data_IF_786224697329
#
_entry.id   IF_786224697329
#
_cell.length_a   1.000
_cell.length_b   1.000
_cell.length_c   1.000
_cell.angle_alpha   90.00
_cell.angle_beta   90.00
_cell.angle_gamma   90.00
#
_symmetry.space_group_name_H-M   'P 1'
#
loop_
_entity.id
_entity.type
_entity.pdbx_description
1 polymer ?
#
# COMPACT_ATOMS: atom_id res chain seq x y z
N UNK A 1 21.44 -25.85 0.06
CA UNK A 1 20.67 -25.34 -1.05
C UNK A 1 20.74 -24.08 -2.14
N UNK A 2 21.04 -24.17 -3.18
CA UNK A 2 20.82 -22.82 -3.95
C UNK A 2 19.41 -21.84 -3.38
N UNK A 3 19.69 -20.87 -2.22
CA UNK A 3 18.51 -20.09 -1.79
C UNK A 3 17.91 -19.56 -3.77
N UNK A 4 16.78 -20.02 -3.88
CA UNK A 4 15.89 -19.91 -4.90
C UNK A 4 15.53 -18.57 -4.94
N UNK A 5 15.75 -17.46 -5.93
CA UNK A 5 15.42 -16.07 -5.52
C UNK A 5 13.29 -15.95 -5.44
N UNK A 6 13.73 -15.24 -4.37
CA UNK A 6 12.24 -14.76 -3.60
C UNK A 6 10.85 -14.77 -4.73
N UNK A 7 10.00 -14.45 -4.95
CA UNK A 7 8.65 -14.05 -5.89
C UNK A 7 7.68 -13.25 -5.17
N UNK A 8 7.56 -12.68 -5.85
CA UNK A 8 6.04 -11.48 -4.89
C UNK A 8 5.29 -11.44 -6.64
N UNK A 9 4.32 -11.79 -6.03
CA UNK A 9 2.89 -11.57 -6.92
C UNK A 9 2.58 -10.48 -6.68
N UNK A 10 2.68 -9.21 -7.68
CA UNK A 10 1.97 -8.27 -7.49
C UNK A 10 0.74 -7.85 -8.26
N UNK A 11 -0.57 -7.53 -7.66
CA UNK A 11 -1.82 -7.56 -8.41
C UNK A 11 -2.31 -5.90 -8.06
N UNK A 12 -1.82 -5.07 -9.44
CA UNK A 12 -2.07 -4.11 -9.42
C UNK A 12 -2.33 -3.39 -10.66
N UNK A 13 -2.90 -2.08 -11.02
CA UNK A 13 -2.73 -1.53 -12.37
C UNK A 13 -1.19 -1.30 -12.94
N UNK A 14 -1.45 -1.16 -14.32
CA UNK A 14 -0.07 -0.78 -15.30
C UNK A 14 -0.55 0.82 -15.86
N UNK A 15 0.26 1.82 -14.80
CA UNK A 15 -0.25 3.18 -15.52
C UNK A 15 0.93 3.45 -16.36
N UNK A 16 1.08 4.00 -17.64
CA UNK A 16 2.03 4.67 -17.83
C UNK A 16 2.90 5.71 -17.88
N UNK A 17 2.18 6.64 -16.92
CA UNK A 17 2.45 8.22 -16.13
C UNK A 17 2.51 7.70 -14.69
N UNK A 18 2.48 8.21 -14.17
CA UNK A 18 2.19 8.63 -12.92
C UNK A 18 3.01 8.05 -11.97
N UNK A 19 3.95 7.21 -12.33
CA UNK A 19 5.20 6.31 -11.41
C UNK A 19 4.08 5.79 -9.83
N UNK A 20 3.21 5.13 -10.06
CA UNK A 20 2.47 4.71 -9.11
C UNK A 20 2.22 2.75 -9.46
N UNK A 21 1.42 1.82 -8.56
CA UNK A 21 1.07 0.96 -8.64
C UNK A 21 2.49 0.07 -9.66
N UNK A 22 1.95 -0.72 -10.51
CA UNK A 22 3.03 -1.47 -10.86
C UNK A 22 4.59 -1.09 -11.52
N UNK A 23 4.33 0.05 -12.01
CA UNK A 23 5.06 1.03 -12.60
C UNK A 23 6.55 1.59 -11.35
N UNK A 24 5.69 1.44 -10.30
CA UNK A 24 6.31 1.67 -8.64
C UNK A 24 6.75 0.49 -8.20
N UNK A 25 6.09 -0.28 -8.20
CA UNK A 25 6.65 -1.74 -7.73
C UNK A 25 7.51 -2.45 -8.09
N UNK A 26 7.48 -2.96 -9.41
CA UNK A 26 8.61 -3.70 -10.65
C UNK A 26 9.71 -3.53 -10.17
N UNK A 27 10.24 -1.99 -10.39
CA UNK A 27 11.91 -1.59 -10.07
C UNK A 27 12.27 -1.75 -8.40
N UNK A 28 11.54 -1.24 -7.42
CA UNK A 28 11.42 -1.38 -5.76
C UNK A 28 11.43 -2.82 -5.92
N UNK A 29 10.82 -3.94 -5.81
CA UNK A 29 10.79 -5.11 -5.79
C UNK A 29 12.15 -5.80 -5.95
N UNK A 30 12.09 -5.49 -7.73
CA UNK A 30 13.57 -5.79 -8.27
C UNK A 30 15.04 -5.55 -7.63
N UNK A 31 14.80 -4.28 -7.25
CA UNK A 31 16.26 -3.55 -7.00
C UNK A 31 16.58 -3.87 -4.97
N UNK A 32 15.46 -4.52 -4.70
CA UNK A 32 15.74 -5.57 -3.20
C UNK A 32 16.25 -7.13 -3.61
N UNK A 33 16.30 -7.48 -4.77
CA UNK A 33 16.84 -8.54 -5.27
C UNK A 33 15.81 -9.42 -4.98
N UNK A 34 14.47 -9.33 -5.11
CA UNK A 34 13.25 -10.17 -5.16
C UNK A 34 12.53 -10.33 -6.65
N UNK A 35 12.34 -11.11 -7.18
CA UNK A 35 11.50 -11.34 -8.60
C UNK A 35 9.57 -10.24 -8.33
N UNK A 36 9.50 -9.42 -8.70
CA UNK A 36 8.29 -8.59 -9.11
C UNK A 36 7.40 -9.27 -10.14
N UNK A 37 6.31 -10.11 -9.92
CA UNK A 37 5.55 -11.19 -11.07
C UNK A 37 4.36 -10.19 -11.20
N UNK A 38 4.41 -9.38 -12.41
CA UNK A 38 2.70 -8.79 -12.44
C UNK A 38 1.40 -9.24 -12.99
N UNK A 39 0.16 -9.12 -11.74
CA UNK A 39 -0.68 -9.70 -12.57
C UNK A 39 -1.74 -8.23 -12.81
N UNK A 40 -1.74 -7.37 -13.68
CA UNK A 40 -2.41 -6.47 -14.09
C UNK A 40 -4.03 -6.32 -13.57
N UNK A 41 -4.69 -5.35 -13.02
CA UNK A 41 -5.94 -5.74 -12.90
C UNK A 41 -6.50 -4.55 -13.81
N UNK A 42 -5.28 -3.18 -14.28
CA UNK A 42 -5.66 -2.80 -15.43
C UNK A 42 -4.89 -2.34 -16.23
N UNK A 43 -5.10 -1.57 -17.40
CA UNK A 43 -3.55 -0.96 -18.14
C UNK A 43 -4.21 0.43 -18.82
N UNK A 44 -3.37 1.45 -17.81
CA UNK A 44 -4.01 3.45 -17.89
C UNK A 44 -2.75 3.78 -18.53
N UNK A 45 -3.23 4.34 -20.21
CA UNK A 45 -2.20 5.78 -20.03
C UNK A 45 -1.46 6.76 -19.06
N UNK A 46 -2.15 6.32 -18.06
CA UNK A 46 -1.57 7.39 -16.91
C UNK A 46 -2.77 7.43 -16.02
N UNK A 47 -1.83 7.50 -14.75
CA UNK A 47 -2.31 7.91 -13.48
C UNK A 47 -3.86 8.06 -13.41
N UNK A 48 -5.24 7.86 -12.70
CA UNK A 48 -6.13 8.49 -12.64
C UNK A 48 -6.19 10.06 -12.11
N UNK A 49 -5.48 10.08 -11.17
CA UNK A 49 -5.56 11.78 -11.28
C UNK A 49 -5.53 12.91 -11.59
N UNK A 50 -4.62 12.71 -13.06
CA UNK A 50 -4.82 13.47 -13.88
C UNK A 50 -6.28 14.00 -14.98
N UNK A 51 -6.32 14.70 -15.06
CA UNK A 51 -7.67 15.41 -15.95
C UNK A 51 -8.57 14.57 -16.67
N UNK A 52 -7.75 13.56 -17.29
CA UNK A 52 -8.33 12.41 -18.20
C UNK A 52 -7.43 11.24 -17.98
N UNK A 53 -7.41 10.22 -18.68
CA UNK A 53 -6.68 8.75 -19.16
C UNK A 53 -7.86 8.06 -19.76
N UNK A 54 -6.78 7.05 -20.69
CA UNK A 54 -7.18 5.98 -21.33
C UNK A 54 -6.91 4.84 -20.38
N UNK A 55 -8.45 3.93 -20.10
CA UNK A 55 -8.06 2.72 -19.49
C UNK A 55 -8.57 1.82 -20.18
N UNK A 56 -7.70 1.14 -20.07
CA UNK A 56 -8.30 -0.95 -20.16
C UNK A 56 -8.95 -1.72 -19.09
N UNK A 57 -9.77 -2.06 -18.96
CA UNK A 57 -9.78 -2.72 -17.65
C UNK A 57 -9.40 -4.65 -17.98
N UNK A 58 -8.70 -4.92 -17.19
CA UNK A 58 -8.24 -6.66 -17.18
C UNK A 58 -9.06 -7.55 -16.57
N UNK A 59 -10.30 -7.04 -16.13
CA UNK A 59 -11.66 -8.53 -15.05
C UNK A 59 -11.53 -9.32 -15.72
N UNK A 60 -11.67 -9.50 -17.49
CA UNK A 60 -11.93 -10.60 -18.53
C UNK A 60 -11.12 -11.37 -18.40
N UNK A 61 -9.44 -10.66 -18.50
CA UNK A 61 -8.09 -11.46 -18.80
C UNK A 61 -7.56 -12.07 -17.64
N UNK A 62 -8.00 -11.59 -16.38
CA UNK A 62 -7.32 -11.99 -15.02
C UNK A 62 -7.54 -13.44 -14.71
N UNK A 63 -8.46 -14.09 -15.50
CA UNK A 63 -8.77 -15.90 -14.87
C UNK A 63 -7.72 -16.30 -16.10
N UNK A 64 -7.86 -16.12 -17.43
CA UNK A 64 -6.76 -16.77 -18.26
C UNK A 64 -5.83 -16.68 -18.06
N UNK A 65 -4.80 -15.31 -17.44
CA UNK A 65 -3.71 -14.85 -16.95
C UNK A 65 -3.04 -16.11 -15.79
N UNK A 66 -3.81 -15.99 -14.52
CA UNK A 66 -4.32 -17.08 -13.41
C UNK A 66 -4.19 -18.48 -13.87
N UNK A 67 -4.86 -19.27 -14.97
CA UNK A 67 -4.63 -20.38 -15.41
C UNK A 67 -3.54 -20.59 -16.04
N UNK A 68 -2.75 -19.39 -16.83
CA UNK A 68 -1.28 -19.98 -17.23
C UNK A 68 -0.44 -20.31 -15.95
N UNK A 69 -0.49 -19.27 -14.94
CA UNK A 69 0.39 -19.43 -14.00
C UNK A 69 0.09 -20.83 -13.29
N UNK A 70 -0.84 -21.23 -13.15
CA UNK A 70 -1.52 -22.65 -12.16
C UNK A 70 -0.75 -23.70 -13.07
N UNK A 71 -0.60 -23.68 -14.85
CA UNK A 71 -0.25 -24.53 -15.81
C UNK A 71 1.07 -24.78 -15.36
N UNK A 72 2.02 -23.27 -15.14
CA UNK A 72 3.29 -23.76 -14.94
C UNK A 72 3.75 -23.69 -13.50
N UNK A 73 3.07 -24.36 -12.50
CA UNK A 73 3.21 -24.78 -11.22
C UNK A 73 3.98 -23.21 -10.41
N UNK A 74 3.07 -22.05 -10.67
CA UNK A 74 3.75 -20.68 -9.77
C UNK A 74 3.96 -20.95 -8.54
N UNK A 75 4.26 -20.35 -7.93
CA UNK A 75 4.40 -20.67 -6.19
C UNK A 75 5.17 -19.10 -5.75
N UNK A 76 4.17 -17.94 -5.37
CA UNK A 76 5.15 -17.25 -4.38
C UNK A 76 5.52 -17.07 -3.68
N UNK A 77 6.65 -16.40 -3.00
CA UNK A 77 6.37 -16.42 -1.80
C UNK A 77 6.00 -15.20 -0.79
N UNK A 78 5.17 -13.96 -1.58
CA UNK A 78 4.60 -13.00 -1.46
C UNK A 78 3.46 -12.86 -2.40
N UNK A 79 2.45 -12.51 -1.87
CA UNK A 79 1.17 -11.66 -2.49
C UNK A 79 0.92 -10.26 -2.16
N UNK A 80 1.01 -9.41 -3.42
CA UNK A 80 0.71 -8.07 -2.83
C UNK A 80 0.36 -7.36 -3.72
N UNK A 81 -1.33 -7.09 -2.90
CA UNK A 81 -2.08 -6.57 -4.02
C UNK A 81 -2.88 -5.52 -3.67
N UNK A 82 -3.06 -4.29 -4.65
CA UNK A 82 -3.13 -2.77 -4.70
C UNK A 82 -4.47 -2.31 -4.99
N UNK A 83 -4.50 -1.52 -5.98
CA UNK A 83 -5.64 -0.70 -6.66
C UNK A 83 -6.64 -1.77 -7.52
N UNK A 84 -8.05 -1.74 -7.23
CA UNK A 84 -8.68 -2.34 -7.93
C UNK A 84 -9.91 -1.63 -8.26
N UNK A 85 -9.81 -1.73 -10.02
CA UNK A 85 -10.61 -1.14 -10.85
C UNK A 85 -12.42 -1.70 -10.59
N UNK A 86 -12.48 -3.17 -9.96
CA UNK A 86 -13.79 -3.15 -10.56
C UNK A 86 -14.16 -4.00 -9.15
N UNK A 87 -15.37 -4.57 -8.12
CA UNK A 87 -15.71 -5.09 -7.17
C UNK A 87 -15.25 -6.89 -7.41
N UNK A 88 -15.66 -7.00 -9.02
CA UNK A 88 -15.37 -8.69 -9.35
C UNK A 88 -13.60 -9.14 -9.15
N UNK A 89 -12.74 -7.98 -9.04
CA UNK A 89 -11.46 -8.39 -8.89
C UNK A 89 -11.30 -8.82 -7.74
N UNK A 90 -11.95 -8.24 -6.88
CA UNK A 90 -11.60 -8.70 -5.18
C UNK A 90 -11.93 -10.44 -5.23
N UNK A 91 -13.13 -10.43 -5.87
CA UNK A 91 -13.49 -12.56 -6.08
C UNK A 91 -12.07 -12.83 -6.50
N UNK A 92 -11.91 -12.54 -8.12
CA UNK A 92 -10.79 -13.02 -8.37
C UNK A 92 -9.77 -13.17 -8.05
N UNK A 93 -8.88 -12.25 -7.21
CA UNK A 93 -8.11 -12.04 -6.22
C UNK A 93 -8.19 -13.04 -5.28
N UNK A 94 -9.45 -13.20 -4.32
CA UNK A 94 -10.06 -14.29 -3.45
C UNK A 94 -9.39 -15.79 -3.81
N UNK A 95 -10.19 -16.21 -5.35
CA UNK A 95 -9.53 -17.04 -6.03
C UNK A 95 -7.94 -17.40 -6.17
N UNK A 96 -7.20 -16.34 -6.38
CA UNK A 96 -5.84 -16.55 -6.76
C UNK A 96 -5.48 -16.62 -5.28
N UNK A 97 -5.62 -15.72 -3.89
CA UNK A 97 -4.88 -16.55 -3.09
C UNK A 97 -5.37 -17.84 -2.35
N UNK A 98 -6.70 -18.40 -2.73
CA UNK A 98 -6.76 -19.68 -2.74
C UNK A 98 -6.21 -20.93 -3.09
N UNK A 99 -5.73 -20.46 -4.40
CA UNK A 99 -5.18 -21.06 -5.67
C UNK A 99 -3.31 -21.13 -5.41
N UNK A 100 -2.99 -20.15 -4.87
CA UNK A 100 -1.46 -19.94 -5.11
C UNK A 100 -0.67 -19.58 -3.49
N UNK A 101 -1.72 -19.07 -2.65
CA UNK A 101 -1.12 -19.11 -1.33
C UNK A 101 -1.03 -20.28 -0.48
N UNK A 102 0.24 -20.26 0.45
CA UNK A 102 0.15 -21.45 1.31
C UNK A 102 0.69 -20.87 2.47
N UNK A 103 0.99 -21.86 3.89
CA UNK A 103 0.88 -21.05 5.35
C UNK A 103 2.35 -20.11 5.35
N UNK A 104 3.39 -20.35 4.32
CA UNK A 104 4.68 -19.60 4.49
C UNK A 104 4.57 -18.27 3.48
N UNK A 105 3.61 -18.44 2.27
CA UNK A 105 2.87 -17.38 1.50
C UNK A 105 2.65 -15.71 2.61
N UNK A 106 3.73 -14.72 2.30
CA UNK A 106 3.27 -13.45 2.49
C UNK A 106 2.24 -12.94 2.09
N UNK A 107 1.01 -12.21 2.74
CA UNK A 107 -0.20 -11.77 2.14
C UNK A 107 0.05 -10.49 2.55
N UNK A 108 0.30 -9.04 1.50
CA UNK A 108 0.39 -7.99 1.57
C UNK A 108 -1.19 -7.50 1.24
N UNK A 109 -1.80 -6.70 1.59
CA UNK A 109 -2.95 -6.07 0.87
C UNK A 109 -3.15 -4.65 1.24
N UNK A 110 -3.16 -3.67 0.38
CA UNK A 110 -3.04 -1.95 0.47
C UNK A 110 -4.09 -2.35 0.07
N UNK A 111 -4.96 -1.09 0.90
CA UNK A 111 -6.82 -1.30 0.26
C UNK A 111 -6.95 -0.02 0.05
N UNK A 112 -7.10 0.11 -1.21
CA UNK A 112 -6.80 1.75 -1.77
C UNK A 112 -8.23 2.09 -1.94
N UNK A 113 -8.49 3.04 -1.21
CA UNK A 113 -10.20 3.20 -1.15
C UNK A 113 -10.23 4.87 -1.00
N UNK A 114 -9.16 5.84 -0.62
CA UNK A 114 -9.05 6.56 -0.19
C UNK A 114 -7.91 7.50 0.28
N UNK A 115 -8.27 8.93 0.35
CA UNK A 115 -7.36 9.61 1.20
C UNK A 115 -7.22 11.16 1.92
N UNK A 116 -6.69 11.54 2.90
CA UNK A 116 -6.76 13.05 3.43
C UNK A 116 -8.41 13.10 3.82
N UNK A 117 -9.33 12.15 4.19
CA UNK A 117 -11.19 12.09 4.52
C UNK A 117 -11.46 11.99 3.30
N UNK A 118 -11.38 12.06 2.33
CA UNK A 118 -12.18 11.72 0.82
C UNK A 118 -11.74 10.41 0.32
N UNK A 119 -13.17 9.75 -0.23
CA UNK A 119 -12.86 8.76 -0.90
C UNK A 119 -12.29 8.90 -2.59
N UNK A 120 -11.16 7.72 -3.14
CA UNK A 120 -11.36 7.79 -4.57
C UNK A 120 -12.84 7.43 -5.15
N UNK A 121 -12.54 8.51 -7.02
CA UNK A 121 -13.84 8.02 -7.73
C UNK A 121 -14.46 6.44 -8.17
N UNK A 122 -13.17 5.51 -7.62
CA UNK A 122 -13.71 4.34 -7.71
C UNK A 122 -14.49 3.37 -6.68
N UNK A 123 -14.69 4.27 -5.41
CA UNK A 123 -15.41 3.51 -4.18
C UNK A 123 -16.56 3.48 -4.33
N UNK A 124 -17.02 2.03 -3.64
CA UNK A 124 -18.55 1.79 -3.26
C UNK A 124 -18.54 1.05 -1.89
N UNK A 125 -19.76 1.25 -1.70
CA UNK A 125 -19.81 0.04 -0.33
C UNK A 125 -19.78 -1.54 -0.41
N UNK A 126 -19.89 -1.84 -1.87
CA UNK A 126 -19.50 -2.56 -2.20
C UNK A 126 -17.87 -3.04 -2.12
N UNK A 127 -17.53 -2.18 -2.85
CA UNK A 127 -15.97 -2.02 -3.11
C UNK A 127 -15.37 -2.34 -1.81
N UNK A 128 -15.70 -1.37 -0.27
CA UNK A 128 -15.60 -1.35 0.87
C UNK A 128 -15.58 -2.57 1.33
N UNK A 129 -16.30 -3.12 1.00
CA UNK A 129 -16.61 -4.92 1.44
C UNK A 129 -15.90 -6.08 1.11
N UNK A 130 -15.46 -6.16 0.00
CA UNK A 130 -14.61 -6.91 -1.11
C UNK A 130 -13.43 -6.37 -0.26
N UNK A 131 -12.68 -5.34 -0.07
CA UNK A 131 -11.47 -4.65 0.61
C UNK A 131 -11.44 -5.12 2.21
N UNK A 132 -12.66 -5.54 2.95
CA UNK A 132 -12.92 -5.92 3.75
C UNK A 132 -12.71 -7.52 3.87
N UNK A 133 -13.03 -8.51 2.86
CA UNK A 133 -12.75 -9.47 2.96
C UNK A 133 -11.01 -9.80 2.40
N UNK A 134 -11.33 -9.02 1.46
CA UNK A 134 -9.32 -9.25 1.15
C UNK A 134 -8.72 -9.14 2.84
N UNK A 135 -8.65 -7.80 3.96
CA UNK A 135 -8.14 -7.87 4.51
C UNK A 135 -7.98 -9.39 5.50
N UNK A 136 -9.22 -9.41 5.70
CA UNK A 136 -9.41 -11.04 6.37
C UNK A 136 -8.79 -12.17 5.84
N UNK A 137 -7.67 -11.73 5.12
CA UNK A 137 -6.61 -13.10 4.57
C UNK A 137 -5.78 -12.59 4.48
N UNK A 138 -5.59 -11.65 4.86
CA UNK A 138 -4.21 -10.52 4.74
C UNK A 138 -2.98 -11.35 6.05
N UNK A 139 -1.67 -11.05 6.57
CA UNK A 139 -1.21 -11.25 7.31
C UNK A 139 -0.90 -9.63 7.55
N UNK A 140 -0.95 -8.59 6.15
CA UNK A 140 -0.12 -7.34 6.62
C UNK A 140 -1.02 -6.51 5.53
N UNK A 141 -1.97 -5.12 6.56
CA UNK A 141 -2.45 -4.74 5.40
C UNK A 141 -1.62 -3.21 5.78
N UNK A 142 -2.03 -2.15 4.75
CA UNK A 142 -1.02 -0.96 5.02
C UNK A 142 -1.81 -0.19 4.60
N UNK A 143 -3.42 0.35 5.14
CA UNK A 143 -3.96 1.27 5.21
C UNK A 143 -3.51 2.50 5.53
N UNK A 144 -3.68 3.67 4.60
CA UNK A 144 -3.56 5.46 5.33
C UNK A 144 -4.93 5.50 6.52
N UNK A 145 -4.90 6.90 7.10
CA UNK A 145 -6.04 6.94 8.43
C UNK A 145 -7.36 6.63 7.48
N UNK A 146 -7.39 7.62 6.20
CA UNK A 146 -8.96 7.51 6.03
C UNK A 146 -8.89 6.04 5.56
N UNK A 147 -8.34 4.61 5.08
CA UNK A 147 -8.39 3.82 4.71
C UNK A 147 -8.62 3.17 6.10
N UNK A 148 -8.13 3.19 6.93
CA UNK A 148 -8.07 2.35 8.26
C UNK A 148 -9.76 2.70 8.92
N UNK A 149 -10.12 4.05 8.67
CA UNK A 149 -11.52 3.96 9.13
C UNK A 149 -12.70 3.58 8.08
N UNK A 150 -12.16 3.61 6.68
CA UNK A 150 -12.98 2.80 6.13
C UNK A 150 -13.46 1.07 6.93
N UNK A 151 -12.44 0.70 6.90
CA UNK A 151 -12.36 -0.51 6.94
C UNK A 151 -12.88 -1.06 8.57
N UNK A 152 -13.28 0.22 9.44
CA UNK A 152 -13.71 -0.11 10.93
C UNK A 152 -15.16 0.77 10.77
N UNK A 153 -15.43 1.10 9.80
CA UNK A 153 -16.84 1.74 9.89
C UNK A 153 -17.12 1.86 8.45
N UNK A 154 -18.23 2.59 8.18
CA UNK A 154 -18.57 3.61 6.48
C UNK A 154 -18.11 4.77 6.48
N UNK A 155 -18.69 5.17 5.31
CA UNK A 155 -17.93 6.75 4.65
C UNK A 155 -18.35 7.62 5.79
N UNK A 156 -19.73 7.04 5.86
CA UNK A 156 -20.59 9.02 7.28
C UNK A 156 -19.41 8.83 8.53
N UNK A 157 -18.88 7.86 9.33
CA UNK A 157 -18.26 7.16 9.99
C UNK A 157 -16.93 8.07 10.27
N UNK A 158 -16.60 7.57 8.73
CA UNK A 158 -15.07 7.79 8.55
C UNK A 158 -14.99 9.39 8.59
N UNK A 159 -15.77 10.11 7.62
CA UNK A 159 -15.63 11.93 7.57
C UNK A 159 -15.87 12.65 8.46
N UNK A 160 -16.80 11.83 9.53
CA UNK A 160 -16.90 12.98 10.52
C UNK A 160 -16.01 12.26 12.24
N UNK A 161 -14.77 10.80 12.10
CA UNK A 161 -13.94 10.94 12.23
C UNK A 161 -12.93 11.59 12.42
N UNK A 162 -12.65 11.83 10.76
CA UNK A 162 -11.21 12.93 10.38
C UNK A 162 -11.31 14.14 10.61
N UNK A 163 -12.85 14.54 10.58
CA UNK A 163 -12.89 16.10 10.93
C UNK A 163 -12.99 15.98 12.79
N UNK A 164 -12.60 15.42 13.19
CA UNK A 164 -12.53 15.06 14.86
C UNK A 164 -11.48 15.15 15.32
N UNK A 165 -10.52 14.23 14.58
CA UNK A 165 -9.13 13.77 14.94
C UNK A 165 -8.13 15.35 14.36
N UNK A 166 -8.51 16.04 13.56
CA UNK A 166 -7.97 17.57 13.23
C UNK A 166 -8.33 18.40 14.45
N UNK A 167 -8.80 18.33 15.55
CA UNK A 167 -9.02 19.14 16.38
C UNK A 167 -8.08 18.72 17.60
N UNK A 168 -7.53 18.06 17.32
CA UNK A 168 -7.08 17.29 18.55
C UNK A 168 -5.82 17.40 18.85
N UNK A 169 -5.00 17.46 20.09
CA UNK A 169 -4.07 17.38 20.60
C UNK A 169 -2.82 16.37 19.76
N UNK A 170 -1.58 16.43 19.83
CA UNK A 170 -1.13 15.49 18.89
C UNK A 170 -0.80 14.28 19.65
N UNK A 171 -0.71 14.56 20.61
CA UNK A 171 -0.25 13.15 21.56
C UNK A 171 -1.84 12.43 22.02
N UNK A 172 -2.96 12.95 21.83
CA UNK A 172 -4.21 12.23 21.65
C UNK A 172 -4.27 11.89 20.50
N UNK A 173 -4.08 12.56 19.78
CA UNK A 173 -4.50 11.83 18.01
C UNK A 173 -3.56 10.91 17.76
N UNK A 174 -2.19 10.73 18.27
CA UNK A 174 -1.73 9.26 18.08
C UNK A 174 -1.86 8.03 18.79
N UNK A 175 -2.07 8.61 19.97
CA UNK A 175 -3.29 7.39 21.07
C UNK A 175 -4.39 7.01 20.35
N UNK A 176 -5.12 7.92 19.67
CA UNK A 176 -6.58 7.43 18.69
C UNK A 176 -6.07 6.66 17.74
N UNK A 177 -4.74 7.02 17.04
CA UNK A 177 -4.17 6.02 15.89
C UNK A 177 -3.73 4.82 16.35
N UNK A 178 -2.86 4.80 17.78
CA UNK A 178 -2.70 3.49 18.06
C UNK A 178 -4.10 2.47 18.54
N UNK A 179 -5.17 3.23 18.83
CA UNK A 179 -6.46 2.81 19.28
C UNK A 179 -6.33 1.66 17.89
N UNK A 180 -6.89 2.59 16.45
CA UNK A 180 -7.19 2.27 15.42
C UNK A 180 -6.01 1.05 15.06
N UNK A 181 -4.83 1.27 15.41
CA UNK A 181 -4.19 -0.15 14.76
C UNK A 181 -4.61 -1.44 15.30
N UNK A 182 -4.35 -1.08 16.89
CA UNK A 182 -5.32 -2.13 17.99
C UNK A 182 -5.91 -2.80 17.24
N UNK A 183 -7.24 -2.13 16.97
CA UNK A 183 -8.63 -2.64 16.70
C UNK A 183 -8.28 -3.21 15.01
N UNK A 184 -7.47 -2.76 14.63
CA UNK A 184 -7.36 -3.16 12.58
C UNK A 184 -6.79 -4.51 12.95
N UNK A 185 -5.39 -4.77 13.93
CA UNK A 185 -5.00 -6.49 14.30
C UNK A 185 -5.97 -7.08 14.63
N UNK A 186 -6.73 -7.03 15.65
CA UNK A 186 -7.82 -7.81 16.39
C UNK A 186 -8.92 -8.19 15.57
N UNK A 187 -9.43 -7.10 14.59
CA UNK A 187 -10.66 -7.30 13.99
C UNK A 187 -10.49 -8.26 12.71
N UNK A 188 -9.23 -8.32 11.68
CA UNK A 188 -8.70 -9.29 10.82
C UNK A 188 -8.01 -10.27 11.00
N UNK A 189 -7.72 -10.67 12.36
CA UNK A 189 -6.53 -11.30 13.09
C UNK A 189 -5.28 -10.95 12.24
N UNK A 190 -4.47 -9.99 11.69
CA UNK A 190 -3.44 -9.44 11.24
C UNK A 190 -2.11 -10.08 11.86
N UNK A 191 -0.85 -10.72 11.73
CA UNK A 191 0.13 -10.48 12.39
C UNK A 191 0.67 -8.91 12.15
N UNK A 192 0.41 -8.05 10.75
CA UNK A 192 0.70 -6.45 11.13
C UNK A 192 -0.72 -5.65 10.53
N UNK A 193 -0.30 -4.77 11.22
CA UNK A 193 -1.39 -3.13 10.17
C UNK A 193 -0.39 -2.40 10.70
N UNK A 194 -0.22 -1.85 9.17
CA UNK A 194 0.72 -0.46 9.33
C UNK A 194 0.09 0.55 8.74
N UNK A 195 -0.04 1.66 9.62
CA UNK A 195 -1.07 2.68 9.01
C UNK A 195 0.04 4.15 8.77
N UNK A 196 -0.08 4.51 7.44
CA UNK A 196 0.98 5.06 6.76
C UNK A 196 0.41 6.40 6.74
N UNK A 197 1.16 7.36 6.33
CA UNK A 197 1.64 8.59 5.62
C UNK A 197 0.20 9.60 6.98
N UNK A 198 0.67 9.82 8.32
CA UNK A 198 -0.11 10.01 9.51
C UNK A 198 0.57 11.66 9.59
N UNK A 199 0.20 12.65 9.11
CA UNK A 199 0.60 14.21 9.62
C UNK A 199 0.87 14.40 11.28
N UNK A 200 1.75 14.57 11.67
CA UNK A 200 2.64 14.70 12.42
C UNK A 200 3.28 16.53 12.96
N UNK A 201 2.43 17.40 13.12
CA UNK A 201 2.65 18.87 13.61
C UNK A 201 3.79 18.61 14.90
N UNK A 202 4.64 19.12 14.80
CA UNK A 202 5.52 19.17 15.45
C UNK A 202 5.59 20.89 16.40
N UNK A 203 6.22 20.67 18.18
CA UNK A 203 5.71 21.75 18.52
C UNK A 203 6.91 22.83 18.32
N UNK A 204 7.88 22.43 17.24
CA UNK A 204 8.47 23.70 16.41
C UNK A 204 8.09 24.39 15.34
N UNK A 205 7.13 23.75 14.75
CA UNK A 205 6.37 24.47 13.70
C UNK A 205 7.11 23.39 12.29
N UNK A 206 7.97 22.22 12.52
CA UNK A 206 7.94 21.08 12.23
C UNK A 206 6.87 20.13 11.65
N UNK A 207 6.97 19.87 10.32
CA UNK A 207 5.94 18.54 9.66
C UNK A 207 6.70 17.64 9.61
N UNK A 208 6.42 16.76 10.05
CA UNK A 208 6.38 15.33 10.80
C UNK A 208 5.62 14.40 10.13
N UNK A 209 5.87 13.08 9.28
CA UNK A 209 5.04 11.76 9.09
C UNK A 209 5.35 11.12 9.65
N UNK A 210 4.28 10.31 10.10
CA UNK A 210 4.20 9.49 11.22
C UNK A 210 3.80 7.62 10.37
N UNK A 211 4.14 6.79 10.55
CA UNK A 211 4.00 5.54 10.17
C UNK A 211 3.86 4.75 11.75
N UNK A 212 2.69 4.47 11.86
CA UNK A 212 2.35 3.41 12.98
C UNK A 212 2.74 1.89 12.36
N UNK A 213 2.79 1.19 13.15
CA UNK A 213 3.12 -0.16 13.30
C UNK A 213 2.49 -0.92 14.34
N UNK A 214 1.49 -1.52 14.20
CA UNK A 214 1.00 -2.39 14.91
C UNK A 214 1.39 -3.76 14.50
N UNK A 215 1.85 -4.65 15.39
CA UNK A 215 2.59 -5.97 14.70
C UNK A 215 2.91 -6.69 16.32
N UNK A 216 2.00 -7.96 15.99
CA UNK A 216 2.14 -8.51 17.38
C UNK A 216 1.74 -8.63 18.61
N UNK A 217 0.65 -7.68 19.08
CA UNK A 217 0.14 -7.11 20.20
C UNK A 217 1.37 -5.63 20.08
N UNK A 218 2.21 -5.14 19.76
CA UNK A 218 3.14 -4.09 20.40
C UNK A 218 3.01 -3.16 19.08
N UNK A 219 3.02 -1.91 19.62
CA UNK A 219 2.94 -0.27 18.72
C UNK A 219 4.44 0.04 18.65
N UNK A 220 4.81 0.68 17.68
CA UNK A 220 5.86 1.20 16.98
C UNK A 220 5.75 2.19 16.20
N UNK A 221 6.13 3.23 16.10
CA UNK A 221 6.10 4.10 15.35
C UNK A 221 7.15 4.42 14.78
N UNK A 222 7.46 4.84 13.35
CA UNK A 222 8.23 5.07 12.49
C UNK A 222 8.15 7.15 11.89
N UNK A 223 8.80 6.91 12.27
CA UNK A 223 8.94 8.74 12.11
C UNK A 223 9.59 9.82 10.97
N UNK A 224 9.38 10.01 10.11
CA UNK A 224 10.40 10.97 9.37
C UNK A 224 10.12 12.38 9.21
N UNK A 225 10.58 13.10 8.30
CA UNK A 225 10.59 14.69 8.25
C UNK A 225 9.59 15.03 6.91
N UNK A 226 8.31 15.57 7.33
CA UNK A 226 7.58 16.00 6.19
C UNK A 226 7.90 17.42 5.11
N UNK A 227 8.55 17.39 3.88
CA UNK A 227 9.40 18.67 3.35
C UNK A 227 8.34 19.14 2.21
N UNK A 228 7.48 18.49 2.00
CA UNK A 228 6.32 19.16 1.32
C UNK A 228 5.19 18.05 1.13
N UNK A 229 4.06 18.52 0.12
CA UNK A 229 3.20 18.21 -0.35
C UNK A 229 3.03 16.56 -0.13
N UNK A 230 1.48 15.94 -0.50
CA UNK A 230 1.65 14.61 -1.21
C UNK A 230 1.70 14.33 -2.14
N UNK A 231 1.81 13.18 -3.15
CA UNK A 231 2.75 12.94 -4.21
C UNK A 231 1.79 11.60 -4.57
N UNK A 232 1.15 11.44 -5.78
CA UNK A 232 1.07 10.11 -6.32
C UNK A 232 2.04 8.71 -6.19
N UNK A 233 1.69 7.67 -5.99
CA UNK A 233 2.21 6.07 -5.61
C UNK A 233 3.33 6.32 -4.76
N UNK A 234 3.12 7.55 -3.97
CA UNK A 234 4.26 6.93 -2.48
C UNK A 234 3.36 5.92 -1.31
N UNK A 235 2.19 5.76 -1.18
CA UNK A 235 1.45 4.54 -0.86
C UNK A 235 2.24 3.03 -1.44
N UNK A 236 2.60 2.52 -3.18
CA UNK A 236 2.94 1.97 -3.43
C UNK A 236 4.01 1.78 -3.06
N UNK A 237 4.94 2.90 -3.11
CA UNK A 237 6.35 2.43 -2.71
C UNK A 237 6.46 2.11 -1.39
N UNK A 238 5.70 2.42 -0.69
CA UNK A 238 5.93 2.06 0.97
C UNK A 238 5.79 0.54 1.16
N UNK A 239 4.47 -0.07 0.34
CA UNK A 239 4.11 -1.37 0.40
C UNK A 239 5.04 -2.20 -0.37
N UNK A 240 5.47 -1.87 -1.27
CA UNK A 240 6.55 -2.42 -1.82
C UNK A 240 8.03 -2.70 -1.46
N UNK A 241 8.36 -1.88 -0.80
CA UNK A 241 9.44 -2.25 0.14
C UNK A 241 9.28 -2.90 1.29
N UNK A 242 8.35 -3.16 1.83
CA UNK A 242 7.71 -3.84 3.00
C UNK A 242 7.78 -5.34 2.24
N UNK A 243 6.43 -5.22 1.42
CA UNK A 243 6.47 -6.82 1.14
C UNK A 243 7.71 -7.75 0.40
N UNK A 244 8.84 -6.73 -0.06
CA UNK A 244 10.16 -7.31 -0.28
C UNK A 244 10.98 -7.39 0.77
N UNK A 245 11.10 -6.74 1.52
CA UNK A 245 11.83 -6.67 2.56
C UNK A 245 11.38 -7.80 3.70
N UNK A 246 10.13 -7.73 3.65
CA UNK A 246 9.65 -9.10 4.84
C UNK A 246 9.91 -10.33 4.06
N UNK A 247 9.78 -10.71 2.74
CA UNK A 247 9.66 -12.02 2.55
C UNK A 247 10.98 -12.10 2.19
N UNK A 248 12.45 -11.29 2.28
CA UNK A 248 13.75 -11.61 2.79
C UNK A 248 13.79 -12.12 4.17
N UNK A 249 12.75 -11.42 4.96
CA UNK A 249 13.08 -11.55 6.24
C UNK A 249 13.80 -10.72 6.88
N UNK A 250 13.33 -9.23 6.76
CA UNK A 250 13.87 -7.90 7.37
C UNK A 250 12.32 -8.34 8.79
N UNK A 251 12.91 -7.48 9.60
CA UNK A 251 11.72 -6.98 10.61
C UNK A 251 10.89 -6.32 9.88
N UNK A 252 9.40 -6.05 10.53
CA UNK A 252 8.40 -4.80 9.77
C UNK A 252 9.57 -3.54 9.71
N UNK A 253 9.98 -2.81 11.35
CA UNK A 253 10.81 -2.22 11.45
C UNK A 253 11.74 -1.34 10.36
N UNK A 254 12.52 -2.58 10.15
CA UNK A 254 13.70 -2.31 9.19
C UNK A 254 12.75 -1.73 7.96
N UNK A 255 11.57 -2.67 7.63
CA UNK A 255 11.28 -2.19 6.06
C UNK A 255 10.95 -0.98 6.04
N UNK A 256 10.20 -0.74 6.94
CA UNK A 256 9.01 0.91 7.00
C UNK A 256 10.31 2.16 7.35
N UNK A 257 11.66 1.77 8.26
CA UNK A 257 12.90 2.83 8.26
C UNK A 257 13.18 2.62 6.81
N UNK A 258 13.62 1.87 6.49
CA UNK A 258 13.89 1.72 5.13
C UNK A 258 12.93 2.93 3.77
N UNK A 259 11.93 2.28 4.12
CA UNK A 259 10.44 2.74 2.84
C UNK A 259 10.68 4.37 3.27
N UNK A 260 10.69 5.04 4.34
CA UNK A 260 10.39 5.95 5.19
C UNK A 260 11.79 6.65 4.40
N UNK A 261 12.69 6.65 4.54
CA UNK A 261 14.35 7.23 3.90
C UNK A 261 14.00 7.06 2.63
N UNK A 262 13.61 5.95 1.93
CA UNK A 262 13.67 6.25 0.56
C UNK A 262 12.50 7.23 0.09
N UNK A 263 11.50 7.17 0.53
CA UNK A 263 10.29 8.31 -0.10
C UNK A 263 10.32 9.37 0.29
N UNK A 264 11.56 9.63 1.90
CA UNK A 264 11.41 10.92 1.77
C UNK A 264 12.48 11.59 1.18
N UNK A 265 13.43 11.18 0.89
CA UNK A 265 14.44 11.91 -0.30
C UNK A 265 13.93 12.16 -1.64
N UNK A 266 13.14 11.03 -2.03
CA UNK A 266 12.32 11.25 -3.41
C UNK A 266 11.01 12.48 -3.32
N UNK A 267 10.92 12.64 -2.02
CA UNK A 267 9.70 13.87 -2.12
C UNK A 267 10.62 15.10 -1.89
N UNK A 268 11.85 15.29 -1.34
CA UNK A 268 12.17 16.43 -1.38
C UNK A 268 12.92 16.81 -2.76
N UNK A 269 13.38 15.80 -3.50
CA UNK A 269 13.68 16.37 -4.71
C UNK A 269 12.71 16.93 -5.63
N UNK A 270 11.02 16.12 -5.33
CA UNK A 270 10.20 16.35 -6.24
C UNK A 270 9.53 18.20 -5.77
N UNK A 271 9.56 18.10 -4.36
CA UNK A 271 9.49 19.67 -4.21
C UNK A 271 10.77 20.52 -4.46
N UNK A 272 11.97 20.21 -4.49
CA UNK A 272 12.51 21.24 -5.01
C UNK A 272 12.69 21.78 -6.42
N UNK A 273 12.18 20.51 -7.20
CA UNK A 273 11.91 20.35 -8.62
C UNK A 273 10.42 21.33 -9.06
N UNK A 274 9.70 21.00 -7.92
CA UNK A 274 8.53 21.97 -8.14
C UNK A 274 7.65 20.72 -9.10
N UNK A 275 7.79 19.76 -9.19
CA UNK A 275 7.17 18.50 -9.52
C UNK A 275 5.64 18.35 -9.42
N UNK A 276 4.75 18.01 -10.42
CA UNK A 276 3.28 17.87 -10.01
C UNK A 276 3.05 16.71 -9.44
N UNK A 277 1.96 16.81 -8.39
CA UNK A 277 1.28 15.51 -7.65
C UNK A 277 1.44 14.69 -8.80
N UNK A 278 0.81 14.65 -9.53
CA UNK A 278 0.22 13.49 -10.20
C UNK A 278 1.59 12.86 -11.30
N UNK A 279 2.14 13.24 -11.45
CA UNK A 279 3.46 13.13 -11.96
C UNK A 279 4.11 11.64 -10.85
N UNK A 280 4.15 11.87 -9.84
CA UNK A 280 4.98 11.21 -8.46
C UNK A 280 6.29 11.85 -8.31
N UNK A 281 6.89 10.86 -7.71
CA UNK A 281 8.42 11.14 -7.23
C UNK A 281 9.22 10.56 -8.38
N UNK A 282 10.40 11.19 -7.98
CA UNK A 282 11.88 10.68 -9.13
C UNK A 282 12.06 9.84 -7.99
N UNK A 283 11.54 8.77 -7.89
CA UNK A 283 12.13 7.17 -6.74
C UNK A 283 13.31 6.83 -7.76
N UNK A 284 13.74 6.96 -8.54
CA UNK A 284 14.54 6.20 -9.26
C UNK A 284 16.28 6.60 -8.92
N UNK A 285 16.46 7.58 -8.49
CA UNK A 285 17.81 8.22 -8.28
C UNK A 285 17.70 7.53 -7.13
N UNK A 286 17.06 7.40 -6.40
CA UNK A 286 17.45 6.77 -4.96
C UNK A 286 17.22 4.85 -4.70
N UNK A 287 16.68 4.61 -6.04
CA UNK A 287 16.56 3.12 -5.49
C UNK A 287 17.94 2.12 -4.93
N UNK A 288 18.98 2.83 -5.24
CA UNK A 288 20.36 2.12 -4.08
C UNK A 288 20.19 2.06 -2.96
N UNK A 289 19.61 3.00 -2.36
CA UNK A 289 19.31 3.19 -0.86
C UNK A 289 18.77 1.65 -0.47
N UNK A 290 17.77 1.26 -1.08
CA UNK A 290 17.20 -0.06 -0.92
C UNK A 290 18.13 -1.84 -0.76
N UNK A 291 19.09 -1.00 -1.37
CA UNK A 291 20.36 -2.57 -1.49
C UNK A 291 20.62 -2.87 0.08
#
# INVERSE_FOLDING_TARGET
GVNSMKKIAVINDLSGLGKCSLTAAIPVISVMGVQACPLPTAVLSNQTGYESYYCDDFTYHMDAYMKEWKKRGFHPDGIYTGFLSDERQADQILSFLREFADNDTLILVDTVMGDQGEVYPVYSEGMRKRLMDLAGYAQVITPNLTEALLLLGNKDKMERQWKEFKTLPVEVFMGEIEKIGKTLEETYDLRAAVITGIDLPGSDGTLRMGNLIRENKETDWVIGIKTGGSYSGTGDLFASVLSAGLVKGFSMKECAGKAVDFISAAISDAVKEGTDRNDGVCFERYLGRLL
#
